data_IF_738940133455
#
_entry.id   IF_738940133455
#
_cell.length_a   1.000
_cell.length_b   1.000
_cell.length_c   1.000
_cell.angle_alpha   90.00
_cell.angle_beta   90.00
_cell.angle_gamma   90.00
#
_symmetry.space_group_name_H-M   'P 1'
#
loop_
_entity.id
_entity.type
_entity.pdbx_description
1 polymer ?
#
# COMPACT_ATOMS: atom_id res chain seq x y z
N UNK A 1 73.63 20.54 23.81
CA UNK A 1 72.83 21.57 23.81
C UNK A 1 71.90 21.55 21.91
N UNK A 2 71.31 21.98 22.07
CA UNK A 2 70.02 21.74 21.37
C UNK A 2 69.22 20.68 21.66
N UNK A 3 68.00 21.47 22.32
CA UNK A 3 66.34 22.07 21.87
C UNK A 3 65.65 21.29 21.45
N UNK A 4 65.18 20.76 22.00
CA UNK A 4 63.43 19.91 21.98
C UNK A 4 61.91 20.98 20.84
N UNK A 5 61.44 20.40 20.48
CA UNK A 5 60.53 21.06 19.70
C UNK A 5 59.28 20.34 19.57
N UNK A 6 58.26 19.96 20.51
CA UNK A 6 56.75 19.69 20.10
C UNK A 6 55.67 21.07 19.76
N UNK A 7 55.27 19.78 18.56
CA UNK A 7 54.48 21.12 17.76
C UNK A 7 53.03 20.31 17.90
N UNK A 8 52.40 21.56 19.07
CA UNK A 8 50.98 21.03 19.52
C UNK A 8 49.93 21.45 17.97
N UNK A 9 49.20 20.31 17.59
CA UNK A 9 48.19 20.10 16.62
C UNK A 9 46.62 20.88 17.57
N UNK A 10 46.64 21.81 17.25
CA UNK A 10 45.35 22.55 18.03
C UNK A 10 43.53 22.00 16.81
N UNK A 11 43.00 20.80 17.17
CA UNK A 11 42.03 20.83 16.75
C UNK A 11 40.74 21.49 16.49
N UNK A 12 40.24 22.23 15.42
CA UNK A 12 39.45 23.09 15.50
C UNK A 12 38.00 22.34 14.94
N UNK A 13 37.12 22.13 15.67
CA UNK A 13 35.81 21.13 15.72
C UNK A 13 34.47 22.68 15.37
N UNK A 14 33.94 22.80 13.95
CA UNK A 14 33.33 23.06 13.86
C UNK A 14 31.82 22.66 14.04
N UNK A 15 31.29 23.19 15.02
CA UNK A 15 29.87 22.72 15.00
C UNK A 15 29.01 22.05 13.98
N UNK A 16 28.49 21.20 13.28
CA UNK A 16 27.42 20.47 12.35
C UNK A 16 25.93 20.92 12.50
N UNK A 17 25.74 22.61 12.34
CA UNK A 17 24.27 22.90 12.84
C UNK A 17 23.43 22.33 11.88
N UNK A 18 23.01 21.13 12.05
CA UNK A 18 21.91 20.13 11.20
C UNK A 18 20.45 20.78 11.44
N UNK A 19 20.23 21.80 10.76
CA UNK A 19 18.93 22.17 10.74
C UNK A 19 18.46 21.28 9.94
N UNK A 20 16.83 20.63 10.69
CA UNK A 20 16.03 19.89 10.27
C UNK A 20 15.15 20.22 9.40
N UNK A 21 15.29 20.58 8.34
CA UNK A 21 14.11 20.55 7.26
C UNK A 21 12.42 20.47 7.60
N UNK A 22 12.04 21.14 7.88
CA UNK A 22 10.34 21.10 8.44
C UNK A 22 9.64 20.50 7.18
N UNK A 23 9.63 19.04 6.98
CA UNK A 23 8.91 18.97 5.93
C UNK A 23 7.09 18.89 6.28
N UNK A 24 7.18 19.91 5.01
CA UNK A 24 5.99 20.54 4.73
C UNK A 24 4.86 19.29 4.09
N UNK A 25 4.03 19.44 4.58
CA UNK A 25 2.99 17.97 4.19
C UNK A 25 2.60 17.74 3.04
N UNK A 26 2.94 16.64 2.43
CA UNK A 26 3.13 16.28 1.16
C UNK A 26 1.41 16.51 0.60
N UNK A 27 0.56 17.57 0.46
CA UNK A 27 -0.55 17.26 0.06
C UNK A 27 -0.55 17.93 -1.51
N UNK A 28 -2.02 16.59 -1.73
CA UNK A 28 -2.19 17.17 -3.63
C UNK A 28 -2.84 18.60 -3.81
N UNK A 29 -3.66 18.71 -4.77
CA UNK A 29 -3.37 19.86 -5.08
C UNK A 29 -5.05 20.10 -5.01
N UNK A 30 -6.10 19.27 -5.03
CA UNK A 30 -7.12 19.55 -4.11
C UNK A 30 -7.33 19.30 -2.56
N UNK A 31 -6.15 19.43 -1.76
CA UNK A 31 -5.75 19.72 -0.61
C UNK A 31 -5.66 18.53 0.36
N UNK A 32 -5.95 17.15 0.06
CA UNK A 32 -6.32 16.02 0.47
C UNK A 32 -4.63 15.03 0.74
N UNK A 33 -4.48 14.53 1.29
CA UNK A 33 -3.40 13.97 1.55
C UNK A 33 -2.28 13.14 0.27
N UNK A 34 -2.02 12.69 0.22
CA UNK A 34 -1.49 12.09 -0.95
C UNK A 34 -1.53 11.02 -0.59
N UNK A 35 -2.61 10.05 -1.83
CA UNK A 35 -3.05 8.61 -1.86
C UNK A 35 -4.32 8.47 -1.00
N UNK A 36 -4.76 9.48 -0.40
CA UNK A 36 -6.49 9.84 -0.03
C UNK A 36 -7.15 8.94 -1.12
N UNK A 37 -8.45 8.30 -1.19
CA UNK A 37 -9.31 7.49 -1.93
C UNK A 37 -10.47 8.37 -1.79
N UNK A 38 -11.20 9.11 -2.80
CA UNK A 38 -12.31 10.05 -2.89
C UNK A 38 -13.21 8.95 -3.34
N UNK A 39 -14.29 9.15 -2.93
CA UNK A 39 -15.30 8.64 -3.95
C UNK A 39 -15.87 8.87 -4.88
N UNK A 40 -15.92 8.14 -5.66
CA UNK A 40 -16.45 8.17 -7.41
C UNK A 40 -17.26 7.19 -7.67
N UNK A 41 -18.69 7.99 -8.09
CA UNK A 41 -20.03 7.66 -8.70
C UNK A 41 -19.45 6.62 -9.36
N UNK A 42 -18.87 6.53 -10.68
CA UNK A 42 -18.60 5.59 -11.50
C UNK A 42 -17.80 4.22 -11.32
N UNK A 43 -17.47 4.31 -10.10
CA UNK A 43 -16.49 2.53 -9.47
C UNK A 43 -16.58 2.45 -8.38
N UNK A 44 -17.54 3.39 -7.10
CA UNK A 44 -17.88 2.68 -6.01
C UNK A 44 -19.38 2.57 -5.62
N UNK A 45 -19.39 1.38 -4.60
CA UNK A 45 -20.35 1.46 -4.21
C UNK A 45 -21.45 2.22 -3.30
N UNK A 46 -22.95 3.36 -4.05
CA UNK A 46 -23.38 3.83 -3.43
C UNK A 46 -23.67 3.60 -1.59
N UNK A 47 -24.24 2.38 -1.67
CA UNK A 47 -24.66 1.73 0.13
C UNK A 47 -23.25 2.08 0.76
N UNK A 48 -21.98 1.74 -0.17
CA UNK A 48 -20.74 1.28 0.95
C UNK A 48 -20.75 2.65 1.95
N UNK A 49 -20.98 2.21 3.35
CA UNK A 49 -20.94 3.12 4.50
C UNK A 49 -19.75 3.50 5.35
N UNK A 50 -19.21 4.76 5.17
CA UNK A 50 -18.42 4.60 6.51
C UNK A 50 -19.00 5.32 7.71
N UNK A 51 -17.88 4.77 8.74
CA UNK A 51 -18.28 4.93 10.09
C UNK A 51 -18.51 6.40 10.80
N UNK A 52 -17.68 7.09 10.03
CA UNK A 52 -17.30 8.35 10.29
C UNK A 52 -15.73 8.74 10.71
N UNK A 53 -15.65 10.22 10.86
CA UNK A 53 -14.30 10.63 10.93
C UNK A 53 -13.04 10.31 9.80
N UNK A 54 -11.87 10.36 10.12
CA UNK A 54 -11.15 10.25 8.85
C UNK A 54 -10.60 8.39 8.89
N UNK A 55 -10.29 8.32 7.74
CA UNK A 55 -9.92 7.02 7.53
C UNK A 55 -8.60 7.13 7.81
N UNK A 56 -8.44 6.18 8.38
CA UNK A 56 -6.61 5.71 8.72
C UNK A 56 -6.09 5.32 7.99
N UNK A 57 -4.78 5.10 7.92
CA UNK A 57 -3.51 4.29 7.45
C UNK A 57 -3.65 2.77 8.22
N UNK A 58 -3.14 2.05 7.13
CA UNK A 58 -3.13 0.81 7.77
C UNK A 58 -2.42 0.32 8.88
N UNK A 59 -1.15 1.06 8.83
CA UNK A 59 -0.32 0.90 9.79
C UNK A 59 -0.34 1.46 11.48
N UNK A 60 -1.56 2.69 11.11
CA UNK A 60 -2.27 3.02 12.18
C UNK A 60 -3.15 2.50 13.17
N UNK A 61 -3.68 1.37 12.71
CA UNK A 61 -4.49 0.44 13.50
C UNK A 61 -4.29 -0.91 13.21
N UNK A 62 -4.64 -1.94 14.16
CA UNK A 62 -4.34 -3.11 14.10
C UNK A 62 -5.09 -3.98 13.23
N UNK A 63 -5.74 -3.54 11.84
CA UNK A 63 -6.37 -4.31 11.02
C UNK A 63 -5.94 -5.80 10.08
N UNK A 64 -6.70 -5.87 8.97
CA UNK A 64 -5.75 -6.64 7.96
C UNK A 64 -6.74 -7.83 7.57
N UNK A 65 -6.37 -8.77 7.20
CA UNK A 65 -7.33 -9.88 6.65
C UNK A 65 -6.79 -11.43 7.57
N UNK A 66 -7.68 -11.39 8.01
CA UNK A 66 -7.85 -12.96 8.87
C UNK A 66 -6.87 -13.98 8.45
N UNK A 67 -5.86 -14.22 9.58
CA UNK A 67 -4.70 -15.65 8.73
C UNK A 67 -3.97 -14.75 8.34
N UNK A 68 -4.08 -13.43 7.82
CA UNK A 68 -2.79 -13.13 7.33
C UNK A 68 -2.89 -13.23 5.74
N UNK A 69 -1.36 -12.98 5.22
CA UNK A 69 -0.78 -13.31 4.10
C UNK A 69 -0.80 -14.76 3.64
N UNK A 70 -0.57 -15.73 4.93
CA UNK A 70 -0.67 -16.91 4.62
C UNK A 70 -2.12 -17.78 3.68
N UNK A 71 -2.91 -17.12 4.60
CA UNK A 71 -4.16 -17.20 4.09
C UNK A 71 -4.71 -16.58 2.99
N UNK A 72 -3.87 -15.34 2.29
CA UNK A 72 -4.14 -15.21 1.16
C UNK A 72 -3.63 -15.73 -0.16
N UNK A 73 -2.42 -16.13 0.31
CA UNK A 73 -1.54 -17.13 -0.83
C UNK A 73 -2.82 -18.49 -0.62
N UNK A 74 -3.10 -19.17 -0.17
CA UNK A 74 -3.74 -20.38 0.03
C UNK A 74 -5.16 -20.28 -0.84
N UNK A 75 -5.57 -18.89 -0.64
CA UNK A 75 -6.79 -18.25 -1.28
C UNK A 75 -6.41 -18.16 -2.97
N UNK A 76 -5.34 -17.52 -3.25
CA UNK A 76 -4.98 -17.45 -4.30
C UNK A 76 -4.38 -19.24 -5.22
N UNK A 77 -4.15 -20.14 -4.37
CA UNK A 77 -4.11 -21.27 -4.58
C UNK A 77 -5.56 -22.35 -5.45
N UNK A 78 -6.39 -22.10 -4.42
CA UNK A 78 -7.18 -22.48 -4.56
C UNK A 78 -8.63 -21.90 -5.70
N UNK A 79 -8.66 -20.75 -5.91
CA UNK A 79 -9.19 -19.77 -6.75
C UNK A 79 -8.37 -19.81 -7.76
N UNK A 80 -9.04 -19.92 -8.85
CA UNK A 80 -8.27 -19.94 -10.21
C UNK A 80 -7.69 -19.09 -10.84
N UNK A 81 -7.67 -18.01 -10.19
CA UNK A 81 -6.21 -16.57 -10.52
C UNK A 81 -5.15 -16.97 -10.72
N UNK A 82 -4.84 -17.86 -9.88
CA UNK A 82 -3.10 -18.14 -10.24
C UNK A 82 -3.11 -19.32 -11.72
N UNK A 83 -4.24 -20.03 -11.59
CA UNK A 83 -4.01 -20.48 -13.52
C UNK A 83 -4.21 -19.85 -14.80
N UNK A 84 -4.38 -18.25 -14.84
CA UNK A 84 -4.94 -17.45 -15.56
C UNK A 84 -3.40 -16.73 -16.03
N UNK A 85 -3.04 -16.81 -17.67
CA UNK A 85 -1.46 -16.10 -17.69
C UNK A 85 -2.26 -14.84 -18.26
N UNK A 86 -1.48 -14.02 -18.11
CA UNK A 86 -2.29 -12.08 -18.95
C UNK A 86 -1.20 -12.58 -19.75
N UNK A 87 -1.98 -12.05 -21.09
CA UNK A 87 -1.78 -11.96 -22.88
C UNK A 87 -1.44 -10.38 -22.79
N UNK A 88 -0.52 -9.72 -23.33
CA UNK A 88 1.02 -10.72 -23.34
C UNK A 88 1.54 -10.87 -22.32
N UNK A 89 2.18 -11.64 -22.30
CA UNK A 89 3.01 -11.86 -21.39
C UNK A 89 4.08 -10.78 -20.52
N UNK A 90 4.12 -10.37 -19.59
CA UNK A 90 4.42 -9.44 -18.47
C UNK A 90 4.64 -9.80 -17.40
N UNK A 91 5.78 -9.06 -16.71
CA UNK A 91 6.07 -9.26 -15.68
C UNK A 91 5.90 -7.90 -14.36
N UNK A 92 5.24 -7.30 -13.47
CA UNK A 92 5.62 -6.47 -12.79
C UNK A 92 4.75 -6.01 -11.38
N UNK A 93 4.09 -5.28 -10.83
CA UNK A 93 3.04 -5.79 -9.98
C UNK A 93 1.69 -4.77 -9.89
N UNK A 94 0.58 -5.43 -9.80
CA UNK A 94 -0.95 -5.10 -9.77
C UNK A 94 -0.99 -5.03 -8.22
N UNK A 95 -1.20 -3.24 -7.56
CA UNK A 95 -1.78 -2.87 -6.70
C UNK A 95 -3.18 -2.80 -6.62
N UNK A 96 -3.78 -3.05 -5.81
CA UNK A 96 -5.29 -3.05 -5.67
C UNK A 96 -5.20 -2.18 -3.75
N UNK A 97 -5.54 -1.15 -3.79
CA UNK A 97 -5.66 -0.15 -2.67
C UNK A 97 -7.27 0.00 -2.86
N UNK A 98 -7.85 0.12 -1.31
CA UNK A 98 -9.23 -0.05 -1.18
C UNK A 98 -9.60 0.92 -0.02
N UNK A 99 -10.64 0.74 0.59
CA UNK A 99 -10.95 0.89 2.42
C UNK A 99 -11.87 0.14 2.52
N UNK A 100 -11.49 -0.69 3.60
CA UNK A 100 -11.91 -1.48 4.93
C UNK A 100 -12.83 -0.26 5.79
N UNK A 101 -14.04 -0.48 5.80
CA UNK A 101 -14.88 0.14 7.22
C UNK A 101 -14.86 -0.70 8.29
N UNK A 102 -14.80 -0.10 9.52
CA UNK A 102 -15.47 -0.01 11.09
C UNK A 102 -15.79 -1.56 10.94
N UNK A 103 -16.72 -2.18 10.20
CA UNK A 103 -17.34 -3.33 10.19
C UNK A 103 -16.47 -4.51 9.17
N UNK A 104 -15.91 -4.31 8.56
CA UNK A 104 -15.07 -5.22 7.90
C UNK A 104 -15.40 -4.94 6.60
N UNK A 105 -16.10 -4.40 6.10
CA UNK A 105 -16.64 -4.35 4.98
C UNK A 105 -15.89 -3.19 3.98
N UNK A 106 -15.60 -3.60 2.20
CA UNK A 106 -14.82 -3.41 1.57
C UNK A 106 -14.88 -2.41 0.95
N UNK A 107 -14.97 -1.53 0.29
CA UNK A 107 -15.00 -0.92 -0.98
C UNK A 107 -13.65 0.30 -1.67
N UNK A 108 -14.56 1.27 -2.60
CA UNK A 108 -13.19 2.18 -3.39
C UNK A 108 -12.40 1.33 -3.61
N UNK A 109 -12.47 0.92 -4.44
CA UNK A 109 -10.64 -0.21 -5.39
C UNK A 109 -10.21 1.09 -6.40
N UNK A 110 -9.03 1.15 -5.99
CA UNK A 110 -8.34 1.63 -7.34
C UNK A 110 -6.99 0.43 -7.31
N UNK A 111 -6.74 0.63 -8.78
CA UNK A 111 -5.91 0.04 -9.42
C UNK A 111 -4.42 0.49 -10.07
N UNK A 112 -3.03 0.30 -9.11
CA UNK A 112 -2.16 1.03 -9.77
C UNK A 112 -1.77 -0.52 -10.58
N UNK A 113 -0.69 -0.16 -11.58
CA UNK A 113 0.00 -1.12 -12.29
C UNK A 113 1.39 -1.03 -12.81
N UNK A 114 2.63 -1.48 -12.20
CA UNK A 114 3.88 -1.40 -12.96
C UNK A 114 4.39 -2.07 -13.03
N UNK A 115 5.74 -1.83 -13.56
CA UNK A 115 6.65 -2.93 -14.46
C UNK A 115 7.39 -3.73 -13.19
N UNK A 116 8.37 -4.50 -14.06
CA UNK A 116 9.54 -4.55 -13.03
C UNK A 116 11.04 -3.23 -12.59
N UNK A 117 10.25 -2.51 -13.46
CA UNK A 117 11.75 -0.99 -13.22
C UNK A 117 10.55 -0.21 -12.65
N UNK A 118 9.54 -0.58 -12.25
CA UNK A 118 8.43 0.40 -11.38
C UNK A 118 8.14 1.54 -11.92
N UNK A 119 8.03 1.38 -13.56
CA UNK A 119 7.10 2.61 -14.47
C UNK A 119 5.74 2.00 -14.71
N UNK A 120 4.80 2.95 -14.71
CA UNK A 120 3.38 2.65 -15.09
C UNK A 120 3.49 1.92 -16.31
N UNK A 121 2.57 0.88 -16.31
CA UNK A 121 2.58 -0.06 -17.09
C UNK A 121 1.17 -0.43 -17.36
N UNK A 122 0.39 -1.34 -18.39
CA UNK A 122 -1.00 -1.59 -18.77
C UNK A 122 -0.68 -3.36 -18.73
N UNK A 123 -1.24 -4.08 -18.09
CA UNK A 123 -1.43 -5.21 -18.09
C UNK A 123 -2.69 -5.83 -19.00
N UNK A 124 -2.77 -6.82 -19.75
CA UNK A 124 -4.46 -7.66 -19.80
C UNK A 124 -5.30 -6.98 -19.24
N UNK A 125 -6.50 -6.23 -19.53
CA UNK A 125 -7.64 -5.84 -18.77
C UNK A 125 -8.44 -7.07 -18.47
N UNK A 126 -8.41 -8.30 -18.97
CA UNK A 126 -9.43 -9.11 -18.29
C UNK A 126 -8.29 -9.29 -17.22
N UNK A 127 -7.36 -10.09 -17.38
CA UNK A 127 -6.10 -10.51 -15.99
C UNK A 127 -6.52 -9.22 -14.82
N UNK A 128 -6.64 -7.71 -15.08
CA UNK A 128 -6.35 -6.92 -13.86
C UNK A 128 -8.09 -6.85 -13.17
N UNK A 129 -8.92 -7.40 -14.52
CA UNK A 129 -10.52 -7.68 -13.48
C UNK A 129 -10.41 -8.79 -12.88
N UNK A 130 -9.89 -10.01 -13.34
CA UNK A 130 -9.85 -11.19 -12.57
C UNK A 130 -9.10 -10.84 -10.93
N UNK A 131 -7.96 -10.22 -11.22
CA UNK A 131 -7.21 -9.41 -9.90
C UNK A 131 -8.55 -9.04 -9.24
N UNK A 132 -8.62 -7.82 -9.41
CA UNK A 132 -9.71 -7.01 -8.73
C UNK A 132 -10.89 -7.54 -8.47
N UNK A 133 -11.82 -8.75 -8.86
CA UNK A 133 -12.64 -9.44 -8.57
C UNK A 133 -12.25 -10.65 -7.46
N UNK A 134 -11.17 -11.11 -7.68
CA UNK A 134 -10.52 -12.14 -6.54
C UNK A 134 -10.80 -10.59 -5.24
N UNK A 135 -10.03 -10.09 -5.59
CA UNK A 135 -9.87 -9.48 -4.18
C UNK A 135 -11.20 -8.62 -3.66
N UNK A 136 -12.11 -8.11 -4.46
CA UNK A 136 -13.74 -7.68 -4.17
C UNK A 136 -14.53 -9.00 -3.31
N UNK A 137 -13.96 -9.96 -3.71
CA UNK A 137 -14.28 -11.55 -3.04
C UNK A 137 -13.63 -12.10 -2.09
N UNK A 138 -12.86 -11.56 -1.39
CA UNK A 138 -12.46 -11.14 0.20
C UNK A 138 -13.31 -10.71 1.27
N UNK A 139 -13.54 -11.51 2.20
CA UNK A 139 -14.73 -11.25 2.99
C UNK A 139 -14.21 -11.19 4.39
N UNK A 140 -13.15 -11.62 4.53
CA UNK A 140 -12.58 -12.12 6.20
C UNK A 140 -11.72 -11.05 6.63
N UNK A 141 -12.05 -9.48 6.25
CA UNK A 141 -11.14 -8.18 7.11
C UNK A 141 -11.59 -7.60 7.99
N UNK A 142 -10.57 -7.70 8.87
CA UNK A 142 -10.59 -7.18 10.30
C UNK A 142 -10.74 -6.37 10.37
N UNK A 143 -11.48 -5.44 11.33
CA UNK A 143 -11.73 -4.22 11.52
C UNK A 143 -10.54 -3.50 12.14
N UNK A 144 -9.77 -2.27 11.41
CA UNK A 144 -8.79 -1.65 12.48
C UNK A 144 -9.14 -0.94 13.87
N UNK A 145 -8.65 -1.63 14.92
CA UNK A 145 -8.68 -1.20 16.29
C UNK A 145 -7.11 -0.49 16.60
N UNK A 146 -7.51 0.92 17.19
CA UNK A 146 -6.68 1.62 17.91
C UNK A 146 -7.70 2.42 19.14
N UNK A 147 -7.34 1.56 20.21
CA UNK A 147 -7.00 2.43 21.74
C UNK A 147 -8.87 1.87 21.97
N UNK A 148 -9.26 1.00 21.92
CA UNK A 148 -10.69 -0.03 22.01
C UNK A 148 -11.80 1.02 21.22
N UNK A 149 -11.29 1.64 20.12
CA UNK A 149 -12.63 2.09 19.05
C UNK A 149 -11.90 1.38 18.00
N UNK A 150 -13.12 1.33 17.15
CA UNK A 150 -13.10 0.93 15.52
C UNK A 150 -13.37 2.16 14.41
N UNK A 151 -11.97 1.68 13.57
CA UNK A 151 -12.09 2.90 12.09
C UNK A 151 -11.90 2.21 11.23
N UNK A 152 -12.64 3.27 10.02
CA UNK A 152 -11.93 2.91 8.82
C UNK A 152 -10.17 3.16 8.30
N UNK A 153 -10.31 2.18 7.63
CA UNK A 153 -8.72 2.15 7.46
C UNK A 153 -8.68 1.92 5.41
N UNK A 154 -7.35 2.90 5.08
CA UNK A 154 -6.99 2.54 3.89
C UNK A 154 -6.15 0.72 3.76
N UNK A 155 -6.67 0.21 2.84
CA UNK A 155 -5.90 -1.19 3.10
C UNK A 155 -5.41 -1.31 1.37
N UNK A 156 -4.66 -2.03 1.17
CA UNK A 156 -3.79 -2.70 -0.11
C UNK A 156 -3.07 -3.90 -0.26
N UNK A 157 -3.68 -4.84 -1.82
CA UNK A 157 -2.63 -5.96 -2.07
C UNK A 157 -2.35 -5.57 -3.23
N UNK A 158 -0.93 -5.80 -3.05
CA UNK A 158 -0.07 -6.19 -4.12
C UNK A 158 0.37 -7.43 -4.66
N UNK A 159 -0.09 -7.42 -5.76
CA UNK A 159 0.25 -9.07 -6.08
C UNK A 159 1.54 -8.65 -7.02
N UNK A 160 2.17 -9.78 -6.84
CA UNK A 160 3.15 -10.07 -7.88
C UNK A 160 2.93 -10.88 -9.12
N UNK A 161 3.26 -10.39 -10.28
CA UNK A 161 3.43 -11.13 -11.23
C UNK A 161 4.32 -11.63 -12.38
N UNK A 162 4.97 -12.72 -12.21
CA UNK A 162 5.60 -13.36 -13.11
C UNK A 162 5.74 -14.06 -14.11
N UNK A 163 5.92 -13.48 -15.40
CA UNK A 163 6.01 -14.66 -16.27
C UNK A 163 4.47 -14.44 -16.46
N UNK A 164 3.84 -13.46 -16.68
CA UNK A 164 1.88 -13.64 -16.84
C UNK A 164 1.44 -14.17 -15.81
N UNK A 165 1.68 -14.70 -14.51
CA UNK A 165 0.96 -15.35 -13.40
C UNK A 165 1.32 -14.48 -12.16
N UNK A 166 0.59 -14.56 -11.50
CA UNK A 166 0.61 -14.13 -9.78
C UNK A 166 1.45 -15.31 -9.19
N UNK A 167 2.79 -14.80 -8.50
CA UNK A 167 3.57 -15.64 -8.00
C UNK A 167 3.77 -15.54 -6.23
N UNK A 168 3.38 -14.07 -5.93
CA UNK A 168 2.65 -13.72 -4.68
C UNK A 168 1.88 -12.45 -4.71
N UNK A 169 1.75 -12.41 -2.90
CA UNK A 169 0.30 -11.60 -2.61
C UNK A 169 1.12 -10.78 -1.39
N UNK A 170 1.15 -9.72 -1.98
CA UNK A 170 1.47 -8.72 -0.15
C UNK A 170 0.33 -7.31 0.26
N UNK A 171 -0.06 -8.28 1.27
CA UNK A 171 -0.99 -7.10 2.41
C UNK A 171 -0.50 -5.82 2.92
#
# INVERSE_FOLDING_TARGET
MKVLFWSAFVLWTAPLSSTAQQLTDLKHKDGMPVGHITFDPALDNPDFTLCGGTIQENYAVSGGYQGGRKRLLQLLEIKPLAKQRAIPIKTGYITVRFVVNCRGEVDRFRVLQIDRIYKPTIFDPAFVAAILTFTKALDDWIPGQYQGSSYDYFQQLTFKINDGQVVDILP
#
